data_IF_605477695616
#
_entry.id   IF_605477695616
#
_cell.length_a   1.000
_cell.length_b   1.000
_cell.length_c   1.000
_cell.angle_alpha   90.00
_cell.angle_beta   90.00
_cell.angle_gamma   90.00
#
_symmetry.space_group_name_H-M   'P 1'
#
loop_
_entity.id
_entity.type
_entity.pdbx_description
1 polymer ?
#
# COMPACT_ATOMS: atom_id res chain seq x y z
N UNK A 1 -13.79 7.46 8.62
CA UNK A 1 -12.76 7.56 10.02
C UNK A 1 -11.46 7.12 8.44
N UNK A 2 -10.47 8.01 9.22
CA UNK A 2 -9.16 7.74 8.29
C UNK A 2 -8.36 6.11 8.55
N UNK A 3 -7.67 5.68 7.27
CA UNK A 3 -7.29 4.51 7.85
C UNK A 3 -6.43 4.50 8.73
N UNK A 4 -6.48 2.99 9.22
CA UNK A 4 -5.62 2.53 10.45
C UNK A 4 -4.05 2.21 9.32
N UNK A 5 -2.96 2.30 9.94
CA UNK A 5 -1.93 1.92 9.17
C UNK A 5 -0.63 2.05 10.42
N UNK A 6 -0.06 0.45 10.03
CA UNK A 6 0.75 -0.10 11.35
C UNK A 6 2.25 -0.44 10.98
N UNK A 7 3.63 -0.32 11.25
CA UNK A 7 4.31 -0.69 11.11
C UNK A 7 4.84 -2.06 11.72
N UNK A 8 5.47 -3.11 11.61
CA UNK A 8 5.61 -3.73 11.83
C UNK A 8 7.36 -4.79 11.29
N UNK A 9 7.84 -5.73 12.38
CA UNK A 9 9.18 -6.42 11.89
C UNK A 9 8.53 -7.08 10.33
N UNK A 10 9.40 -7.33 9.11
CA UNK A 10 9.12 -8.16 8.36
C UNK A 10 8.53 -9.55 8.62
N UNK A 11 9.05 -10.41 9.11
CA UNK A 11 9.05 -11.64 9.75
C UNK A 11 7.51 -11.90 10.69
N UNK A 12 6.76 -10.98 10.74
CA UNK A 12 5.13 -10.72 11.35
C UNK A 12 4.48 -11.39 10.22
N UNK A 13 3.52 -12.19 10.64
CA UNK A 13 2.27 -12.72 10.41
C UNK A 13 1.31 -11.68 9.64
N UNK A 14 1.64 -11.39 8.51
CA UNK A 14 0.61 -9.63 8.17
C UNK A 14 -0.64 -10.72 8.08
N UNK A 15 -1.12 -11.55 7.89
CA UNK A 15 -2.32 -11.83 7.69
C UNK A 15 -2.90 -12.07 9.00
N UNK A 16 -2.96 -12.90 10.12
CA UNK A 16 -2.77 -12.64 11.42
C UNK A 16 -3.19 -11.32 11.71
N UNK A 17 -2.28 -9.85 11.55
CA UNK A 17 -2.17 -8.18 11.83
C UNK A 17 -4.09 -8.34 10.70
N UNK A 18 -4.00 -7.97 10.07
CA UNK A 18 -4.69 -7.59 9.11
C UNK A 18 -6.22 -8.70 9.13
N UNK A 19 -6.55 -9.58 10.42
CA UNK A 19 -7.03 -10.51 10.61
C UNK A 19 -7.73 -9.51 11.95
N UNK A 20 -6.99 -9.22 13.08
CA UNK A 20 -6.95 -8.72 14.00
C UNK A 20 -7.41 -6.93 13.67
N UNK A 21 -6.71 -6.16 13.13
CA UNK A 21 -6.75 -5.22 12.59
C UNK A 21 -8.39 -4.88 12.41
N UNK A 22 -9.25 -5.80 11.34
CA UNK A 22 -10.59 -5.66 10.36
C UNK A 22 -11.58 -6.51 11.50
N UNK A 23 -11.14 -7.32 12.98
CA UNK A 23 -11.91 -7.46 13.64
C UNK A 23 -12.28 -6.45 14.44
N UNK A 24 -11.45 -5.54 15.16
CA UNK A 24 -11.34 -4.21 15.66
C UNK A 24 -12.34 -3.45 15.23
N UNK A 25 -11.81 -2.82 13.58
CA UNK A 25 -12.45 -1.83 12.88
C UNK A 25 -13.63 -2.29 13.16
N UNK A 26 -14.28 -3.61 12.64
CA UNK A 26 -15.70 -3.93 12.78
C UNK A 26 -16.38 -4.22 13.72
N UNK A 27 -15.71 -4.32 14.92
CA UNK A 27 -16.29 -4.55 16.10
C UNK A 27 -17.16 -5.77 16.18
N UNK A 28 -15.99 -6.71 15.59
CA UNK A 28 -16.45 -8.35 15.91
C UNK A 28 -14.91 -9.42 16.58
N UNK A 29 -15.59 -10.73 16.34
CA UNK A 29 -14.14 -11.50 16.87
C UNK A 29 -13.52 -11.79 15.68
N UNK A 30 -12.37 -11.97 15.95
CA UNK A 30 -11.01 -12.64 14.78
C UNK A 30 -11.34 -13.74 14.22
N UNK A 31 -12.18 -14.60 14.68
CA UNK A 31 -12.51 -16.33 14.09
C UNK A 31 -13.72 -16.13 12.87
N UNK A 32 -13.98 -14.77 13.24
CA UNK A 32 -15.27 -14.53 12.31
C UNK A 32 -14.43 -13.76 10.51
N UNK A 33 -13.80 -13.28 10.70
CA UNK A 33 -12.87 -12.16 9.45
C UNK A 33 -11.88 -13.51 8.81
N UNK A 34 -12.24 -13.50 7.25
CA UNK A 34 -11.50 -14.04 6.40
C UNK A 34 -10.45 -13.39 6.10
N UNK A 35 -9.14 -13.31 5.82
CA UNK A 35 -8.11 -12.68 5.18
C UNK A 35 -7.49 -14.03 4.13
N UNK A 36 -7.67 -13.13 3.11
CA UNK A 36 -6.44 -14.41 1.65
C UNK A 36 -5.59 -12.88 0.71
N UNK A 37 -5.65 -14.05 -0.30
CA UNK A 37 -4.96 -13.18 -1.56
C UNK A 37 -5.83 -13.57 -2.54
N UNK A 38 -5.85 -12.67 -3.67
CA UNK A 38 -6.24 -13.21 -4.71
C UNK A 38 -5.77 -12.17 -6.05
N UNK A 39 -4.83 -13.24 -7.10
CA UNK A 39 -4.45 -12.46 -8.19
C UNK A 39 -5.34 -12.27 -9.12
N UNK A 40 -5.37 -11.19 -9.64
CA UNK A 40 -6.44 -10.93 -11.36
C UNK A 40 -6.14 -11.43 -12.11
N UNK A 41 -4.32 -11.76 -12.38
CA UNK A 41 -4.31 -12.71 -12.95
C UNK A 41 -4.60 -13.72 -13.42
N UNK A 42 -4.40 -14.66 -12.53
CA UNK A 42 -4.27 -15.50 -13.01
C UNK A 42 -5.15 -16.75 -11.97
N UNK A 43 -5.57 -15.69 -11.08
CA UNK A 43 -6.59 -16.42 -10.01
C UNK A 43 -6.18 -16.93 -8.78
N UNK A 44 -4.67 -17.41 -8.58
CA UNK A 44 -4.02 -17.78 -7.92
C UNK A 44 -4.13 -16.74 -5.76
N UNK A 45 -4.12 -17.83 -4.96
CA UNK A 45 -4.37 -17.04 -3.35
C UNK A 45 -2.72 -17.50 -2.89
N UNK A 46 -1.68 -17.95 -3.88
CA UNK A 46 -0.51 -17.91 -3.06
C UNK A 46 0.26 -16.34 -2.74
N UNK A 47 -0.36 -15.13 -4.42
CA UNK A 47 0.01 -14.14 -4.48
C UNK A 47 -1.15 -13.34 -5.11
N UNK A 48 -1.08 -11.65 -5.28
CA UNK A 48 -1.77 -11.11 -5.36
C UNK A 48 -2.30 -10.02 -4.19
N UNK A 49 -3.78 -8.97 -4.73
CA UNK A 49 -3.85 -8.33 -3.69
C UNK A 49 -4.23 -8.68 -2.30
N UNK A 50 -4.20 -8.30 -0.95
CA UNK A 50 -4.68 -8.97 -0.49
C UNK A 50 -6.08 -8.34 -0.08
N UNK A 51 -7.18 -9.29 0.67
CA UNK A 51 -8.48 -8.96 0.76
C UNK A 51 -9.04 -9.52 2.28
N UNK A 52 -10.08 -8.94 2.75
CA UNK A 52 -10.53 -9.35 3.99
C UNK A 52 -12.33 -9.32 4.00
N UNK A 53 -12.64 -10.21 4.91
CA UNK A 53 -14.55 -9.73 5.21
C UNK A 53 -14.63 -10.34 6.06
N UNK A 54 -16.17 -10.15 7.19
CA UNK A 54 -16.46 -10.66 7.97
C UNK A 54 -17.57 -11.39 7.58
N UNK A 55 -17.31 -12.53 8.43
CA UNK A 55 -19.07 -12.95 8.13
C UNK A 55 -20.47 -12.37 9.13
N UNK A 56 -21.02 -12.27 7.67
CA UNK A 56 -22.57 -11.71 8.38
C UNK A 56 -22.25 -10.18 8.45
N UNK A 57 -21.23 -10.07 7.85
CA UNK A 57 -21.19 -8.34 7.58
C UNK A 57 -20.93 -7.76 6.14
N UNK A 58 -21.88 -6.96 5.63
CA UNK A 58 -22.05 -6.46 4.39
C UNK A 58 -21.05 -5.43 4.07
N UNK A 59 -20.59 -4.67 5.19
CA UNK A 59 -19.84 -3.55 5.37
C UNK A 59 -18.17 -3.81 4.24
N UNK A 60 -17.78 -2.95 3.49
CA UNK A 60 -16.82 -2.69 2.88
C UNK A 60 -15.64 -2.75 3.79
N UNK A 61 -14.53 -3.26 3.03
CA UNK A 61 -13.09 -2.48 4.55
C UNK A 61 -11.97 -3.10 3.18
N UNK A 62 -11.64 -2.06 3.06
CA UNK A 62 -10.28 -1.88 2.55
C UNK A 62 -8.67 -3.04 3.24
N UNK A 63 -8.14 -3.52 2.92
CA UNK A 63 -6.69 -3.85 3.41
C UNK A 63 -5.64 -3.75 2.12
N UNK A 64 -4.57 -3.14 2.43
CA UNK A 64 -3.19 -3.54 1.79
C UNK A 64 -1.89 -3.44 2.72
N UNK A 65 -1.16 -4.31 2.21
CA UNK A 65 0.30 -4.43 2.56
C UNK A 65 1.84 -3.89 2.11
N UNK A 66 2.25 -3.69 2.55
CA UNK A 66 4.04 -3.57 1.94
C UNK A 66 5.44 -3.72 2.47
N UNK A 67 6.78 -4.45 1.78
CA UNK A 67 7.30 -4.66 2.80
C UNK A 67 8.61 -4.36 1.69
N UNK A 68 9.20 -3.97 2.66
CA UNK A 68 10.58 -2.75 2.55
C UNK A 68 11.80 -3.17 3.21
N UNK A 69 12.85 -3.46 3.26
CA UNK A 69 13.70 -3.63 4.43
C UNK A 69 12.95 -5.29 5.45
N UNK A 70 13.67 -4.21 6.88
CA UNK A 70 12.97 -5.14 7.63
C UNK A 70 11.56 -4.65 8.40
N UNK A 71 11.10 -3.69 7.32
CA UNK A 71 9.47 -3.34 7.60
C UNK A 71 8.67 -4.10 6.99
N UNK A 72 7.43 -4.31 7.72
CA UNK A 72 6.13 -4.56 7.27
C UNK A 72 5.26 -3.79 7.22
N UNK A 73 4.37 -2.87 6.15
CA UNK A 73 3.54 -2.13 6.61
C UNK A 73 2.12 -2.76 6.26
N UNK A 74 1.30 -2.35 7.43
CA UNK A 74 -0.09 -3.03 7.06
C UNK A 74 -1.36 -2.04 6.79
N UNK A 75 -2.24 -1.91 6.18
CA UNK A 75 -3.23 -0.59 6.39
C UNK A 75 -5.01 -1.17 6.07
N UNK A 76 -5.74 -0.62 7.35
CA UNK A 76 -7.18 -1.39 7.02
C UNK A 76 -7.59 -0.12 7.05
N UNK A 77 -9.11 -0.13 6.62
CA UNK A 77 -10.09 1.17 6.67
C UNK A 77 -11.45 0.78 5.77
N UNK A 78 -12.31 1.37 5.73
CA UNK A 78 -13.77 1.21 5.54
C UNK A 78 -13.80 1.50 3.75
N UNK A 79 -12.71 2.23 3.67
CA UNK A 79 -12.57 2.50 1.90
C UNK A 79 -12.11 1.03 0.80
N UNK A 80 -13.07 1.63 -0.48
CA UNK A 80 -12.42 0.44 -1.34
C UNK A 80 -11.53 0.45 -1.70
N UNK A 81 -10.83 1.30 -1.71
CA UNK A 81 -9.73 1.57 -2.92
C UNK A 81 -8.75 1.76 -1.57
N UNK A 82 -7.67 1.37 -1.07
CA UNK A 82 -6.72 1.50 -0.01
C UNK A 82 -5.16 0.72 -0.42
N UNK A 83 -4.23 1.29 -0.22
CA UNK A 83 -3.16 0.94 -0.97
C UNK A 83 -2.01 2.30 -0.12
N UNK A 84 -1.33 1.40 0.51
CA UNK A 84 0.18 1.37 1.61
C UNK A 84 1.32 1.02 0.55
N UNK A 85 2.62 2.18 0.91
CA UNK A 85 3.60 1.73 0.27
C UNK A 85 4.66 2.24 1.31
N UNK A 86 5.82 1.54 1.58
CA UNK A 86 6.61 1.87 2.24
C UNK A 86 8.38 1.30 1.03
N UNK A 87 9.41 2.63 1.33
CA UNK A 87 10.76 2.14 0.50
C UNK A 87 11.73 2.27 1.11
N UNK A 88 12.74 1.74 0.88
CA UNK A 88 14.01 2.46 1.89
C UNK A 88 14.94 3.42 0.81
N UNK A 89 14.79 4.52 0.54
CA UNK A 89 15.54 5.84 -0.04
C UNK A 89 16.66 5.49 -0.82
N UNK A 90 17.60 4.49 -0.19
CA UNK A 90 19.19 3.57 -0.83
C UNK A 90 18.62 3.30 -1.56
N UNK A 91 17.48 2.06 -1.70
CA UNK A 91 17.27 1.17 -2.43
C UNK A 91 16.57 1.72 -3.62
N UNK A 92 15.32 3.01 -3.68
CA UNK A 92 14.98 3.49 -4.79
C UNK A 92 16.04 4.12 -5.59
N UNK A 93 16.69 4.76 -4.79
CA UNK A 93 17.87 5.90 -5.63
C UNK A 93 18.76 5.22 -6.46
N UNK A 94 19.53 3.64 -5.83
CA UNK A 94 20.40 2.82 -6.60
C UNK A 94 19.60 2.16 -7.88
N UNK A 95 18.15 2.32 -8.42
CA UNK A 95 17.59 1.56 -9.41
C UNK A 95 16.66 3.01 -9.77
N UNK A 96 16.65 4.20 -9.74
CA UNK A 96 16.15 5.45 -9.91
C UNK A 96 16.07 5.45 -11.76
N UNK A 97 14.84 5.44 -11.95
CA UNK A 97 15.08 5.85 -13.65
C UNK A 97 13.47 6.77 -13.99
N UNK A 98 13.54 8.07 -13.86
CA UNK A 98 12.30 9.06 -13.87
C UNK A 98 11.80 8.86 -15.24
N UNK A 99 12.20 8.53 -16.38
CA UNK A 99 11.55 7.65 -17.52
C UNK A 99 10.62 6.68 -16.89
N UNK A 100 10.61 5.94 -16.39
CA UNK A 100 10.01 4.62 -15.92
C UNK A 100 8.70 5.17 -14.91
N UNK A 101 9.06 6.13 -13.85
CA UNK A 101 8.84 6.66 -12.60
C UNK A 101 7.84 7.91 -13.00
N UNK A 102 8.63 9.23 -13.38
CA UNK A 102 7.99 10.48 -13.95
C UNK A 102 6.76 10.56 -14.64
N UNK A 103 5.84 11.09 -14.40
CA UNK A 103 4.94 11.71 -15.62
C UNK A 103 5.76 12.93 -16.02
N UNK A 104 5.13 13.35 -16.81
CA UNK A 104 6.01 14.76 -17.84
C UNK A 104 5.54 15.88 -16.88
N UNK A 105 4.61 16.17 -15.94
CA UNK A 105 4.31 17.25 -15.30
C UNK A 105 5.10 17.33 -13.79
N UNK A 106 5.69 15.90 -13.46
CA UNK A 106 6.47 15.74 -12.33
C UNK A 106 7.45 16.26 -12.17
N UNK A 107 8.16 16.15 -13.39
CA UNK A 107 9.83 16.62 -13.86
C UNK A 107 10.43 17.61 -12.92
N UNK A 108 11.17 17.37 -11.85
CA UNK A 108 12.26 18.50 -11.18
C UNK A 108 11.90 18.05 -9.82
N UNK A 109 10.17 17.23 -9.82
CA UNK A 109 10.13 16.67 -8.39
C UNK A 109 10.81 16.03 -7.59
N UNK A 110 11.80 15.02 -8.26
CA UNK A 110 12.67 14.34 -8.32
C UNK A 110 14.20 14.27 -7.52
N UNK A 111 14.28 15.96 -7.06
CA UNK A 111 15.54 16.36 -6.78
C UNK A 111 16.63 16.15 -6.12
N UNK A 112 16.15 14.89 -5.50
CA UNK A 112 17.06 13.72 -4.47
C UNK A 112 16.68 12.57 -4.32
N UNK A 113 17.50 11.92 -3.51
CA UNK A 113 17.32 10.22 -3.12
C UNK A 113 15.98 10.51 -2.73
N UNK A 114 15.70 11.40 -1.47
CA UNK A 114 14.10 10.88 -0.12
C UNK A 114 13.16 11.34 -1.39
N UNK A 115 13.33 12.34 -1.97
CA UNK A 115 12.31 13.09 -3.22
C UNK A 115 11.74 11.94 -4.13
N UNK A 116 12.80 11.24 -4.91
CA UNK A 116 12.68 9.95 -5.86
C UNK A 116 11.79 8.76 -4.77
N UNK A 117 12.38 8.59 -4.09
CA UNK A 117 11.73 7.34 -2.80
C UNK A 117 9.72 7.67 -2.72
N UNK A 118 9.69 8.89 -2.14
CA UNK A 118 8.24 9.76 -1.83
C UNK A 118 7.54 9.70 -3.20
N UNK A 119 7.95 10.19 -4.55
CA UNK A 119 7.49 9.89 -5.47
C UNK A 119 6.90 8.43 -5.53
N UNK A 120 7.66 7.47 -5.66
CA UNK A 120 7.55 6.25 -5.56
C UNK A 120 7.09 5.46 -4.76
N UNK A 121 6.73 5.85 -3.72
CA UNK A 121 5.64 5.38 -2.41
C UNK A 121 4.38 6.04 -2.88
N UNK A 122 4.18 6.69 -2.99
CA UNK A 122 3.26 7.46 -3.61
C UNK A 122 2.04 6.92 -5.33
N UNK A 123 2.62 6.95 -6.30
CA UNK A 123 2.54 6.26 -7.34
C UNK A 123 2.38 4.36 -7.14
N UNK A 124 3.26 3.80 -5.85
CA UNK A 124 2.61 2.42 -5.83
C UNK A 124 1.47 2.22 -4.82
N UNK A 125 1.38 3.51 -3.78
CA UNK A 125 -0.11 3.45 -2.84
C UNK A 125 -0.77 3.88 -3.85
N UNK A 126 -0.78 4.46 -4.69
CA UNK A 126 -2.40 4.64 -5.75
C UNK A 126 -2.34 3.36 -6.45
N UNK A 127 -1.29 2.66 -7.07
CA UNK A 127 -1.69 1.70 -8.00
C UNK A 127 -2.26 0.13 -7.05
N UNK A 128 -1.78 0.28 -5.95
CA UNK A 128 -2.01 -0.63 -4.86
C UNK A 128 -3.83 -0.43 -4.95
N UNK A 129 -4.10 0.99 -4.13
CA UNK A 129 -5.33 1.21 -3.82
C UNK A 129 -6.62 0.83 -5.37
N UNK A 130 -5.77 1.35 -6.21
CA UNK A 130 -6.61 1.07 -7.87
C UNK A 130 -6.59 -0.36 -8.10
N UNK A 131 -6.08 -1.45 -7.19
CA UNK A 131 -5.83 -2.63 -7.32
C UNK A 131 -5.54 -3.52 -8.97
N UNK A 132 -4.93 -2.39 -9.75
CA UNK A 132 -4.43 -2.60 -10.71
C UNK A 132 -3.03 -3.08 -11.14
N UNK A 133 -2.36 -2.76 -9.90
CA UNK A 133 -0.78 -3.08 -10.21
C UNK A 133 0.34 -2.34 -10.75
N UNK A 134 1.30 -3.01 -10.94
CA UNK A 134 2.19 -2.80 -12.31
C UNK A 134 1.53 -2.82 -14.21
N UNK A 135 0.38 -3.05 -14.29
CA UNK A 135 -0.18 -2.94 -15.27
C UNK A 135 -0.21 -1.63 -15.88
N UNK A 136 -0.30 -0.40 -15.07
CA UNK A 136 -0.31 0.75 -15.42
C UNK A 136 0.84 1.49 -15.63
N UNK A 137 1.44 1.65 -16.12
CA UNK A 137 2.44 2.33 -16.12
C UNK A 137 2.88 3.75 -14.97
N UNK A 138 3.83 3.75 -13.89
CA UNK A 138 4.09 4.76 -13.02
C UNK A 138 3.79 6.38 -13.71
N UNK A 139 4.94 6.67 -14.84
CA UNK A 139 4.76 7.73 -15.65
C UNK A 139 3.47 8.09 -16.82
N UNK A 140 2.47 7.47 -16.58
CA UNK A 140 1.49 7.69 -16.76
C UNK A 140 0.09 8.03 -16.10
N UNK A 141 0.84 8.09 -14.80
CA UNK A 141 -0.03 8.54 -13.38
C UNK A 141 0.55 9.99 -12.56
N UNK A 142 0.01 10.49 -12.78
CA UNK A 142 0.53 12.26 -12.04
C UNK A 142 -0.25 11.98 -10.50
N UNK A 143 1.02 11.98 -9.79
CA UNK A 143 0.64 11.52 -7.66
C UNK A 143 -0.26 12.70 -7.37
N UNK A 144 -0.12 13.58 -8.21
CA UNK A 144 -1.03 14.90 -7.34
C UNK A 144 -2.92 14.64 -7.82
N UNK A 145 -3.06 13.96 -8.37
CA UNK A 145 -4.64 13.95 -9.24
C UNK A 145 -5.29 12.36 -8.05
N UNK A 146 -4.42 12.28 -7.13
CA UNK A 146 -5.18 10.86 -6.36
C UNK A 146 -5.06 11.70 -4.80
N UNK A 147 -5.58 11.03 -4.06
CA UNK A 147 -5.72 11.21 -2.55
C UNK A 147 -4.69 10.04 -1.87
N UNK A 148 -3.35 10.74 -2.24
CA UNK A 148 -2.00 9.73 -1.57
C UNK A 148 -1.78 11.24 -0.71
N UNK A 149 -1.20 10.60 0.74
CA UNK A 149 -0.33 11.45 1.59
C UNK A 149 0.69 10.60 2.01
N UNK A 150 1.82 11.27 2.26
CA UNK A 150 3.04 10.71 2.86
C UNK A 150 3.03 10.37 4.56
N UNK A 151 3.32 9.31 4.95
CA UNK A 151 3.24 9.33 6.43
C UNK A 151 4.71 9.24 7.07
N UNK A 152 4.34 9.41 8.28
CA UNK A 152 5.91 9.26 9.38
C UNK A 152 6.54 7.75 9.21
N UNK A 153 7.67 7.53 8.23
CA UNK A 153 8.21 6.46 8.34
C UNK A 153 9.44 6.44 9.10
N UNK A 154 10.37 4.98 9.15
CA UNK A 154 11.73 4.99 10.09
C UNK A 154 12.97 5.82 9.21
N UNK A 155 13.67 5.67 9.89
CA UNK A 155 14.72 6.79 9.15
C UNK A 155 15.09 6.11 7.94
N UNK A 156 15.59 6.49 6.93
CA UNK A 156 16.50 5.86 5.95
C UNK A 156 14.82 5.48 5.25
N UNK A 157 14.04 5.61 5.41
CA UNK A 157 12.15 5.05 4.48
C UNK A 157 11.59 5.94 3.70
N UNK A 158 10.80 5.76 2.84
CA UNK A 158 9.48 6.90 2.93
C UNK A 158 8.47 5.65 2.81
N UNK A 159 7.30 6.54 3.47
CA UNK A 159 5.76 5.41 3.43
C UNK A 159 4.88 6.47 3.02
N UNK A 160 4.08 6.11 2.05
CA UNK A 160 2.64 7.06 1.43
C UNK A 160 1.40 5.75 1.65
N UNK A 161 0.15 6.34 2.10
CA UNK A 161 -0.92 6.08 1.55
C UNK A 161 -2.12 6.87 0.72
N UNK A 162 -2.63 6.03 0.19
CA UNK A 162 -3.75 6.30 -0.83
C UNK A 162 -4.84 5.52 -0.59
N UNK A 163 -5.91 6.46 -0.40
CA UNK A 163 -7.42 5.82 -0.12
C UNK A 163 -8.83 7.01 -0.45
N UNK A 164 -9.48 6.10 -0.92
CA UNK A 164 -10.93 6.66 -1.44
C UNK A 164 -12.16 5.59 -1.55
#
# INVERSE_FOLDING_TARGET
MDPEVQIHPVAADAEAILRDQVAALLGVGPATVQVGRLCPRCGSSAHGRPWARAAGRREQVGVSISRSGPHLVTAVGRQAHLGVDIEQIAAVAAGWDSTLVLHPSEHGQDRDPAAQAALWCRKEAILKADGRGLAVPMASLRAADHPVRDLPAPEGYRLALAAW
#
